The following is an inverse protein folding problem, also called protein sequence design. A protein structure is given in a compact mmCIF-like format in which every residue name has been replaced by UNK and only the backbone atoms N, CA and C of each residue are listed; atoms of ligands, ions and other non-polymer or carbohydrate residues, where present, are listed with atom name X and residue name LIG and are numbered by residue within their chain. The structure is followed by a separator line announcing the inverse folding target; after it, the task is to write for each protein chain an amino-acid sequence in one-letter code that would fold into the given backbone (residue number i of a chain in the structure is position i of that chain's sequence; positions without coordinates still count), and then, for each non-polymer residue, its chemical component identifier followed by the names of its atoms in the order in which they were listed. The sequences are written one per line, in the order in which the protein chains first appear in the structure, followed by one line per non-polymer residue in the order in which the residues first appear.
data_IF_648953386862
#
_entry.id   IF_648953386862
#
_cell.length_a   1.000
_cell.length_b   1.000
_cell.length_c   1.000
_cell.angle_alpha   90.00
_cell.angle_beta   90.00
_cell.angle_gamma   90.00
#
_symmetry.space_group_name_H-M   'P 1'
#
loop_
_entity.id
_entity.type
_entity.pdbx_description
1 polymer ?
#
# COMPACT_ATOMS: atom_id res chain seq x y z
N UNK A 1 -12.48 -0.75 -4.53
CA UNK A 1 -12.89 -1.71 -4.25
C UNK A 1 -14.05 -2.28 -4.50
N UNK A 2 -14.29 -1.91 -5.54
CA UNK A 2 -15.52 -2.94 -6.46
C UNK A 2 -14.78 -3.70 -7.59
N UNK A 3 -13.77 -2.91 -8.20
CA UNK A 3 -13.20 -3.87 -8.99
C UNK A 3 -12.50 -5.22 -8.34
N UNK A 4 -11.58 -5.15 -7.16
CA UNK A 4 -11.34 -6.06 -6.85
C UNK A 4 -12.19 -7.27 -6.13
N UNK A 5 -13.83 -6.60 -5.42
CA UNK A 5 -14.40 -7.80 -5.28
C UNK A 5 -15.09 -8.47 -6.88
N UNK A 6 -14.89 -7.36 -7.92
CA UNK A 6 -15.47 -8.14 -8.85
C UNK A 6 -14.70 -9.15 -9.63
N UNK A 7 -13.36 -9.06 -9.31
CA UNK A 7 -12.14 -10.17 -9.68
C UNK A 7 -12.39 -10.88 -9.14
N UNK A 8 -12.81 -10.77 -7.43
CA UNK A 8 -12.91 -11.97 -6.41
C UNK A 8 -13.96 -12.96 -7.24
N UNK A 9 -15.28 -12.68 -7.54
CA UNK A 9 -16.65 -13.01 -7.68
C UNK A 9 -16.32 -13.85 -9.07
N UNK A 10 -15.65 -12.98 -10.29
CA UNK A 10 -14.70 -14.00 -11.53
C UNK A 10 -14.24 -14.94 -11.06
N UNK A 11 -13.07 -14.82 -10.41
CA UNK A 11 -12.12 -15.78 -9.89
C UNK A 11 -12.33 -17.13 -9.36
N UNK A 12 -13.13 -16.70 -8.33
CA UNK A 12 -14.00 -17.87 -7.67
C UNK A 12 -13.38 -18.23 -6.58
N UNK A 13 -13.60 -18.63 -5.41
CA UNK A 13 -13.38 -19.40 -4.63
C UNK A 13 -11.19 -19.56 -4.35
N UNK A 14 -10.67 -20.39 -5.46
CA UNK A 14 -9.25 -21.06 -5.83
C UNK A 14 -8.50 -19.71 -5.88
N UNK A 15 -8.63 -18.85 -5.79
CA UNK A 15 -8.04 -17.61 -6.41
C UNK A 15 -8.23 -16.46 -5.16
N UNK A 16 -7.05 -16.21 -4.11
CA UNK A 16 -6.50 -15.33 -3.75
C UNK A 16 -6.94 -13.97 -4.26
N UNK A 17 -7.65 -12.75 -4.08
CA UNK A 17 -7.69 -11.68 -4.46
C UNK A 17 -7.09 -10.42 -3.28
N UNK A 18 -6.29 -10.23 -3.67
CA UNK A 18 -5.48 -8.91 -2.76
C UNK A 18 -5.95 -7.13 -3.34
N UNK A 19 -6.50 -6.41 -2.54
CA UNK A 19 -6.50 -5.44 -2.71
C UNK A 19 -4.77 -4.00 -1.74
N UNK A 20 -4.21 -3.85 -2.55
CA UNK A 20 -3.26 -2.98 -2.19
C UNK A 20 -3.01 -1.54 -2.54
N UNK A 21 -3.75 -0.41 -1.96
CA UNK A 21 -3.39 1.46 -2.20
C UNK A 21 -2.16 1.53 -1.20
N UNK A 22 -1.61 2.18 -2.67
CA UNK A 22 -0.24 3.17 -2.52
C UNK A 22 -0.41 4.35 -2.26
N UNK A 23 -0.23 5.07 -0.88
CA UNK A 23 -0.33 6.22 -0.44
C UNK A 23 0.85 7.37 -1.31
N UNK A 24 0.92 8.33 -1.78
CA UNK A 24 1.92 8.71 -2.37
C UNK A 24 2.51 9.57 -1.58
N UNK A 25 3.53 10.17 -1.59
CA UNK A 25 4.59 11.01 -1.11
C UNK A 25 4.12 12.29 -0.18
N UNK A 26 2.90 12.64 -0.70
CA UNK A 26 2.11 13.53 -0.53
C UNK A 26 1.67 13.53 1.21
N UNK A 27 1.55 12.03 1.17
CA UNK A 27 0.74 12.12 2.64
C UNK A 27 1.29 12.00 3.61
N UNK A 28 3.03 11.98 3.40
CA UNK A 28 4.08 11.67 4.28
C UNK A 28 5.09 13.19 4.53
N UNK A 29 5.16 13.70 3.54
CA UNK A 29 6.19 14.31 3.05
C UNK A 29 5.34 15.82 2.89
N UNK A 30 4.10 15.78 2.58
CA UNK A 30 3.90 17.42 2.30
C UNK A 30 4.09 18.23 3.79
N UNK A 31 4.35 19.46 3.26
CA UNK A 31 4.42 20.63 4.66
C UNK A 31 3.19 21.08 5.08
N UNK A 32 3.68 21.34 6.40
CA UNK A 32 2.43 21.60 7.16
C UNK A 32 1.69 22.76 6.92
N UNK A 33 1.82 23.47 5.95
CA UNK A 33 0.69 24.72 5.18
C UNK A 33 -0.13 24.18 4.49
N UNK A 34 0.94 23.26 3.47
CA UNK A 34 -0.19 22.59 2.80
C UNK A 34 -1.00 21.41 3.09
N UNK A 35 -0.97 20.99 4.23
CA UNK A 35 -1.92 19.87 4.73
C UNK A 35 -3.02 20.07 4.87
N UNK A 36 -3.62 21.07 4.97
CA UNK A 36 -4.90 21.69 5.32
C UNK A 36 -5.47 21.35 3.70
N UNK A 37 -5.15 21.63 2.54
CA UNK A 37 -5.42 21.62 1.36
C UNK A 37 -5.50 20.14 0.64
N UNK A 38 -4.96 19.05 1.54
CA UNK A 38 -4.96 17.65 0.91
C UNK A 38 -6.15 17.15 1.87
N UNK A 39 -6.91 16.09 0.69
CA UNK A 39 -7.19 15.20 1.56
C UNK A 39 -6.27 14.06 2.59
N UNK A 40 -7.03 13.22 3.17
CA UNK A 40 -6.47 12.57 3.82
C UNK A 40 -6.21 11.61 2.98
N UNK A 41 -4.94 10.58 3.02
CA UNK A 41 -4.72 9.79 2.38
C UNK A 41 -4.87 8.25 2.63
N UNK A 42 -4.85 8.57 4.17
CA UNK A 42 -5.14 7.13 4.99
C UNK A 42 -6.89 7.19 5.09
N UNK A 43 -7.42 8.17 4.81
CA UNK A 43 -8.91 8.03 5.62
C UNK A 43 -9.01 7.18 3.99
N UNK A 44 -9.10 7.95 2.68
CA UNK A 44 -9.18 7.43 1.07
C UNK A 44 -9.34 5.99 1.89
N UNK A 45 -8.02 5.40 1.91
CA UNK A 45 -7.71 4.51 2.05
C UNK A 45 -8.29 3.42 2.76
N UNK A 46 -8.43 3.86 4.10
CA UNK A 46 -9.62 2.95 5.15
C UNK A 46 -10.91 2.88 4.44
N UNK A 47 -11.33 3.85 3.75
CA UNK A 47 -13.06 3.84 3.12
C UNK A 47 -12.87 2.92 1.79
N UNK A 48 -11.75 2.69 0.61
CA UNK A 48 -11.44 1.59 -0.19
C UNK A 48 -11.55 0.49 0.73
N UNK A 49 -10.73 -0.16 1.61
CA UNK A 49 -10.64 -1.45 2.48
C UNK A 49 -12.21 -1.94 3.39
N UNK A 50 -13.00 -0.81 3.77
CA UNK A 50 -13.99 -0.95 4.32
C UNK A 50 -14.93 -1.30 2.94
N UNK A 51 -14.75 -0.68 1.94
CA UNK A 51 -15.89 -1.95 0.84
C UNK A 51 -15.41 -2.99 0.34
N UNK A 52 -14.60 -3.74 0.37
CA UNK A 52 -13.85 -4.80 0.32
C UNK A 52 -14.90 -5.67 0.50
N UNK A 53 -14.92 -6.82 -0.06
CA UNK A 53 -15.80 -8.21 0.70
C UNK A 53 -15.17 -8.86 1.19
N UNK A 54 -15.31 -9.55 2.15
CA UNK A 54 -14.56 -10.38 3.18
C UNK A 54 -13.31 -11.28 2.67
N UNK A 55 -13.76 -11.79 1.49
CA UNK A 55 -13.08 -12.40 0.64
C UNK A 55 -11.90 -12.13 0.09
N UNK A 56 -12.06 -10.77 -0.06
CA UNK A 56 -11.16 -9.74 -0.85
C UNK A 56 -9.80 -9.32 0.61
N UNK A 57 -9.01 -10.02 0.14
CA UNK A 57 -7.78 -9.48 1.05
C UNK A 57 -6.99 -7.82 0.94
N UNK A 58 -7.53 -6.94 2.20
CA UNK A 58 -6.62 -5.68 2.23
C UNK A 58 -5.24 -5.85 2.50
N UNK A 59 -4.36 -5.16 1.79
CA UNK A 59 -2.91 -5.55 2.30
C UNK A 59 -2.61 -3.83 2.99
N UNK A 60 -2.37 -3.54 3.89
CA UNK A 60 -2.37 -2.43 4.65
C UNK A 60 -0.46 -1.94 4.31
N UNK A 61 -0.22 -1.28 3.42
CA UNK A 61 1.23 -0.89 3.41
C UNK A 61 1.19 0.67 3.94
N UNK A 62 0.36 1.21 4.63
CA UNK A 62 0.57 2.19 4.77
C UNK A 62 1.10 2.57 6.06
N UNK A 63 0.77 1.93 7.01
CA UNK A 63 1.17 1.02 8.24
C UNK A 63 3.17 1.33 8.35
N UNK A 64 3.40 -0.04 7.41
CA UNK A 64 4.77 -0.16 7.55
C UNK A 64 5.49 1.24 6.60
N UNK A 65 4.92 1.72 5.89
CA UNK A 65 5.32 2.94 5.08
C UNK A 65 5.58 3.71 5.96
N UNK A 66 4.73 4.51 6.70
CA UNK A 66 4.61 5.76 7.69
C UNK A 66 6.19 5.61 8.92
N UNK A 67 6.32 4.54 8.86
CA UNK A 67 7.11 4.08 9.84
C UNK A 67 8.48 4.26 9.01
N UNK A 68 8.65 4.55 7.99
CA UNK A 68 10.23 4.95 7.04
C UNK A 68 10.32 5.56 6.91
N UNK A 69 9.01 6.76 6.82
CA UNK A 69 9.43 8.13 6.11
C UNK A 69 10.76 8.87 6.41
N UNK A 70 11.86 8.68 6.92
CA UNK A 70 12.99 9.35 7.01
C UNK A 70 14.01 8.42 6.22
N UNK A 71 13.36 7.52 5.47
CA UNK A 71 14.18 6.81 4.62
C UNK A 71 14.04 6.99 3.25
N UNK A 72 14.83 6.79 2.28
CA UNK A 72 14.31 7.40 0.64
C UNK A 72 12.86 6.38 0.08
N UNK A 73 11.93 6.56 0.46
CA UNK A 73 10.97 5.45 0.36
C UNK A 73 10.14 6.01 -1.15
N UNK A 74 10.00 7.13 -1.63
CA UNK A 74 9.48 8.23 -2.78
C UNK A 74 10.96 8.46 -3.21
N UNK A 75 10.71 8.81 -4.89
CA UNK A 75 11.22 9.40 -5.29
C UNK A 75 11.35 11.31 -5.60
N UNK A 76 12.64 11.82 -5.41
CA UNK A 76 12.08 12.94 -4.75
C UNK A 76 11.77 13.96 -6.10
N UNK A 77 12.00 13.62 -6.83
CA UNK A 77 11.26 14.75 -8.29
C UNK A 77 9.73 14.06 -8.42
N UNK A 78 9.13 12.92 -7.79
CA UNK A 78 8.30 12.49 -8.46
C UNK A 78 7.14 12.11 -6.98
N UNK A 79 6.14 11.75 -7.23
CA UNK A 79 5.28 11.31 -5.74
C UNK A 79 5.29 9.89 -5.64
N UNK A 80 5.63 9.14 -6.54
CA UNK A 80 5.55 8.27 -6.38
C UNK A 80 6.74 7.45 -5.97
N UNK A 81 6.77 5.84 -5.55
CA UNK A 81 7.59 5.73 -4.61
C UNK A 81 8.70 5.13 -5.19
N UNK A 82 10.01 5.13 -4.34
CA UNK A 82 11.17 4.84 -5.06
C UNK A 82 11.33 2.81 -4.87
N UNK A 83 12.16 2.35 -5.31
CA UNK A 83 12.66 1.16 -4.92
C UNK A 83 12.29 0.83 -3.36
N UNK A 84 12.66 1.63 -2.84
CA UNK A 84 12.91 1.29 -1.61
C UNK A 84 11.41 0.90 -0.51
N UNK A 85 10.65 2.05 -0.87
CA UNK A 85 9.30 1.83 -0.67
C UNK A 85 8.56 0.88 -1.44
N UNK A 86 8.94 0.44 -2.58
CA UNK A 86 8.05 -0.93 -3.05
C UNK A 86 8.82 -1.78 -2.25
N UNK A 87 9.93 -2.17 -1.99
CA UNK A 87 10.47 -2.81 -0.79
C UNK A 87 9.80 -3.36 0.15
N UNK A 88 9.41 -2.32 0.79
CA UNK A 88 9.01 -2.51 2.01
C UNK A 88 7.44 -2.52 2.21
N UNK A 89 6.25 -2.41 1.38
CA UNK A 89 5.17 -2.60 0.47
C UNK A 89 5.35 -4.32 0.25
N UNK A 90 6.26 -4.78 -0.69
CA UNK A 90 6.26 -6.07 -0.47
C UNK A 90 6.56 -7.01 0.26
N UNK A 91 6.92 -6.43 1.45
CA UNK A 91 7.56 -7.42 2.85
C UNK A 91 6.05 -7.20 3.46
N UNK A 92 5.48 -6.36 3.15
CA UNK A 92 4.14 -6.46 3.70
C UNK A 92 3.13 -7.19 3.27
N UNK A 93 3.23 -6.94 1.72
CA UNK A 93 2.48 -8.03 1.05
C UNK A 93 2.58 -9.75 1.20
N UNK A 94 3.93 -10.01 1.36
CA UNK A 94 4.25 -11.03 1.76
C UNK A 94 3.48 -11.55 2.81
N UNK A 95 4.28 -10.79 3.97
CA UNK A 95 3.19 -10.91 5.61
C UNK A 95 1.78 -11.89 5.19
N UNK A 96 1.38 -10.85 4.17
CA UNK A 96 0.37 -11.12 4.46
C UNK A 96 -0.32 -12.39 3.65
N UNK A 97 -0.02 -12.65 2.27
CA UNK A 97 -0.17 -13.63 1.73
C UNK A 97 0.46 -14.83 2.10
N UNK A 98 1.47 -14.36 2.73
CA UNK A 98 2.49 -15.87 3.82
C UNK A 98 2.70 -16.67 2.74
N UNK A 99 4.04 -15.49 1.75
CA UNK A 99 4.81 -16.18 1.19
C UNK A 99 6.40 -15.58 1.77
N UNK A 100 7.31 -16.26 1.93
CA UNK A 100 8.53 -16.35 1.54
C UNK A 100 9.22 -15.17 0.59
N UNK A 101 9.69 -14.10 1.53
CA UNK A 101 10.82 -12.75 1.30
C UNK A 101 12.37 -12.46 2.06
N UNK A 102 12.48 -12.28 0.44
CA UNK A 102 14.06 -12.07 0.83
C UNK A 102 14.88 -10.85 1.31
N UNK A 103 15.16 -10.79 2.45
CA UNK A 103 15.62 -9.32 3.33
C UNK A 103 15.97 -8.66 2.09
N UNK A 104 16.77 -7.19 2.61
CA UNK A 104 16.80 -6.54 2.09
C UNK A 104 18.29 -6.27 1.19
N UNK A 105 19.24 -7.13 2.38
CA UNK A 105 20.81 -7.37 2.45
C UNK A 105 20.79 -8.44 1.06
N UNK A 106 20.13 -9.52 0.47
CA UNK A 106 19.97 -10.10 -0.79
C UNK A 106 19.67 -9.88 -1.80
N UNK A 107 19.18 -8.07 -1.69
CA UNK A 107 19.22 -7.85 -3.36
C UNK A 107 20.04 -6.71 -3.97
N UNK A 108 21.57 -6.19 -2.77
CA UNK A 108 22.57 -5.31 -2.94
C UNK A 108 23.71 -6.11 -3.46
#
# INVERSE_FOLDING_TARGET
AEAANKYKLVFGPKVNVYCIVIPTAXEFYCPDQAKSCTNSQRATINNIFSHLDKDVKAVNVYTPLSKHVNEPIYLRTDHHWAPLGAYYAAQEFARVAHVPFKILSNYV
#
